data_IF_364403256698
#
_entry.id   IF_364403256698
#
_cell.length_a   1.000
_cell.length_b   1.000
_cell.length_c   1.000
_cell.angle_alpha   90.00
_cell.angle_beta   90.00
_cell.angle_gamma   90.00
#
_symmetry.space_group_name_H-M   'P 1'
#
loop_
_entity.id
_entity.type
_entity.pdbx_description
1 polymer ?
#
# COMPACT_ATOMS: atom_id res chain seq x y z
N UNK A 1 -3.76 -31.58 19.89
CA UNK A 1 -2.87 -31.50 19.32
C UNK A 1 -1.81 -30.58 20.15
N UNK A 2 -0.75 -30.74 20.50
CA UNK A 2 -0.42 -28.87 21.36
C UNK A 2 0.42 -28.28 19.74
N UNK A 3 0.02 -27.12 20.11
CA UNK A 3 0.91 -26.60 18.94
C UNK A 3 2.37 -26.94 18.44
N UNK A 4 2.01 -26.75 17.06
CA UNK A 4 3.70 -26.39 16.54
C UNK A 4 4.10 -24.79 16.14
N UNK A 5 5.38 -24.58 17.02
CA UNK A 5 5.48 -23.26 16.88
C UNK A 5 7.40 -22.84 16.08
N UNK A 6 7.38 -22.18 15.26
CA UNK A 6 8.33 -22.15 14.27
C UNK A 6 8.85 -20.87 14.71
N UNK A 7 10.39 -20.91 15.41
CA UNK A 7 11.01 -18.98 15.15
C UNK A 7 11.50 -18.55 13.86
N UNK A 8 11.30 -17.97 13.03
CA UNK A 8 11.74 -17.79 12.21
C UNK A 8 12.86 -16.51 11.99
N UNK A 9 13.95 -16.33 11.96
CA UNK A 9 14.79 -15.25 12.17
C UNK A 9 15.68 -14.71 11.06
N UNK A 10 16.45 -13.49 11.35
CA UNK A 10 17.02 -13.17 10.38
C UNK A 10 18.47 -12.29 11.66
N UNK A 11 19.54 -13.06 11.53
CA UNK A 11 20.64 -11.45 12.62
C UNK A 11 21.79 -11.76 12.37
N UNK A 12 22.00 -9.88 12.18
CA UNK A 12 23.41 -10.29 11.22
C UNK A 12 24.45 -10.06 12.61
N UNK A 13 24.25 -9.33 13.49
CA UNK A 13 24.76 -8.72 14.86
C UNK A 13 24.03 -9.26 15.83
N UNK A 14 23.80 -10.51 16.21
CA UNK A 14 23.19 -11.49 17.00
C UNK A 14 21.68 -10.73 18.27
N UNK A 15 21.11 -9.50 18.01
CA UNK A 15 20.66 -8.47 18.67
C UNK A 15 19.28 -9.45 18.84
N UNK A 16 18.49 -9.83 16.89
CA UNK A 16 17.36 -10.65 17.20
C UNK A 16 17.44 -12.21 17.73
N UNK A 17 18.83 -12.44 17.39
CA UNK A 17 19.14 -13.95 18.68
C UNK A 17 18.81 -13.76 19.80
N UNK A 18 19.07 -13.21 20.73
CA UNK A 18 19.07 -12.68 21.63
C UNK A 18 17.16 -12.74 22.07
N UNK A 19 17.05 -11.92 21.35
CA UNK A 19 15.36 -12.12 21.58
C UNK A 19 14.58 -13.05 20.92
N UNK A 20 14.98 -13.97 20.04
CA UNK A 20 14.25 -14.95 19.31
C UNK A 20 14.60 -16.45 20.36
N UNK A 21 15.66 -15.85 21.29
CA UNK A 21 15.78 -17.41 22.45
C UNK A 21 14.91 -16.59 23.74
N UNK A 22 14.88 -15.32 24.00
CA UNK A 22 13.92 -14.79 24.87
C UNK A 22 12.35 -15.19 24.79
N UNK A 23 12.09 -15.12 23.21
CA UNK A 23 10.52 -15.43 22.86
C UNK A 23 10.62 -17.26 22.90
N UNK A 24 11.35 -17.90 22.75
CA UNK A 24 11.71 -19.56 22.78
C UNK A 24 11.49 -19.81 24.33
N UNK A 25 12.24 -19.23 25.15
CA UNK A 25 11.69 -19.70 26.89
C UNK A 25 10.59 -19.09 26.93
N UNK A 26 9.90 -18.29 26.14
CA UNK A 26 8.44 -17.90 27.17
C UNK A 26 8.00 -19.04 26.35
N UNK A 27 7.39 -19.22 25.26
CA UNK A 27 6.81 -20.57 24.79
C UNK A 27 6.92 -21.99 25.08
N UNK A 28 8.14 -21.98 25.71
CA UNK A 28 8.33 -22.96 26.97
C UNK A 28 7.91 -23.19 27.85
N UNK A 29 7.58 -21.99 28.35
CA UNK A 29 7.20 -21.41 29.94
C UNK A 29 6.23 -21.55 29.66
N UNK A 30 5.09 -21.35 28.54
CA UNK A 30 3.90 -22.05 28.38
C UNK A 30 3.42 -23.10 27.93
N UNK A 31 4.57 -24.44 28.50
CA UNK A 31 4.17 -25.64 27.89
C UNK A 31 4.26 -26.08 26.46
N UNK A 32 4.81 -25.09 25.75
CA UNK A 32 5.42 -25.66 23.83
C UNK A 32 6.15 -25.79 23.53
N UNK A 33 6.45 -26.02 22.67
CA UNK A 33 8.04 -25.84 21.83
C UNK A 33 8.24 -25.49 20.86
N UNK A 34 9.03 -24.77 20.52
CA UNK A 34 9.73 -23.82 19.38
C UNK A 34 10.84 -24.20 18.89
N UNK A 35 10.93 -24.51 17.21
CA UNK A 35 11.95 -24.65 16.68
C UNK A 35 12.68 -23.80 16.11
N UNK A 36 13.93 -23.37 16.38
CA UNK A 36 14.52 -21.87 15.41
C UNK A 36 15.20 -21.93 14.33
N UNK A 37 15.09 -21.12 13.25
CA UNK A 37 15.15 -21.42 11.90
C UNK A 37 16.16 -19.94 11.81
N UNK A 38 17.13 -20.24 11.34
CA UNK A 38 17.60 -18.19 10.61
C UNK A 38 17.60 -18.63 9.06
N UNK A 39 17.10 -17.46 8.76
CA UNK A 39 16.89 -17.05 7.08
C UNK A 39 18.21 -17.17 6.10
N UNK A 40 18.34 -17.71 5.17
CA UNK A 40 19.69 -17.52 4.42
C UNK A 40 20.44 -16.22 4.41
N UNK A 41 21.58 -16.19 4.18
CA UNK A 41 22.58 -15.05 3.98
C UNK A 41 22.79 -14.74 2.28
N UNK A 42 22.17 -13.77 2.10
CA UNK A 42 22.52 -12.91 0.61
C UNK A 42 23.75 -12.14 0.12
N UNK A 43 24.71 -11.93 1.19
CA UNK A 43 25.69 -10.90 0.91
C UNK A 43 26.97 -12.12 1.37
N UNK A 44 27.55 -11.32 0.39
CA UNK A 44 29.13 -12.47 -0.15
C UNK A 44 29.84 -12.37 1.29
N UNK A 45 30.87 -13.68 1.42
CA UNK A 45 31.54 -13.28 3.19
C UNK A 45 32.15 -12.44 3.03
N UNK A 46 33.02 -11.92 1.95
CA UNK A 46 34.01 -10.99 1.94
C UNK A 46 33.24 -9.53 2.63
N UNK A 47 31.94 -9.44 2.20
CA UNK A 47 30.99 -8.07 2.36
C UNK A 47 31.02 -8.00 4.19
N UNK A 48 30.35 -9.55 4.47
CA UNK A 48 30.46 -9.32 5.71
C UNK A 48 31.47 -9.49 7.18
N UNK A 49 32.94 -9.90 6.36
CA UNK A 49 33.79 -9.85 6.98
C UNK A 49 34.68 -8.26 7.00
N UNK A 50 34.21 -7.32 5.76
CA UNK A 50 34.45 -6.06 6.45
C UNK A 50 33.33 -4.93 6.87
N UNK A 51 32.02 -6.10 7.08
CA UNK A 51 30.97 -5.41 8.31
C UNK A 51 30.79 -5.77 9.62
N UNK A 52 32.27 -6.45 9.38
CA UNK A 52 32.62 -6.63 11.20
C UNK A 52 31.51 -7.86 11.25
N UNK A 53 30.65 -8.38 10.76
CA UNK A 53 29.50 -9.04 11.02
C UNK A 53 30.52 -10.39 11.96
N UNK A 54 29.47 -10.53 13.05
CA UNK A 54 30.31 -11.98 13.52
C UNK A 54 29.66 -13.62 13.36
N UNK A 55 30.64 -14.38 13.07
CA UNK A 55 29.91 -15.56 12.19
C UNK A 55 28.95 -16.20 12.81
N UNK A 56 28.04 -16.65 11.96
CA UNK A 56 26.64 -16.92 12.19
C UNK A 56 27.04 -18.29 12.95
N UNK A 57 25.95 -18.32 13.97
CA UNK A 57 26.07 -19.62 14.82
C UNK A 57 25.79 -21.13 14.16
N UNK A 58 26.58 -22.22 14.30
CA UNK A 58 25.96 -23.24 13.63
C UNK A 58 25.03 -24.00 14.12
N UNK A 59 24.08 -23.88 15.16
CA UNK A 59 23.51 -24.16 16.24
C UNK A 59 21.97 -24.22 15.90
N UNK A 60 21.46 -23.70 15.05
CA UNK A 60 20.35 -23.07 14.41
C UNK A 60 20.43 -23.59 13.06
N UNK A 61 19.28 -24.55 12.36
CA UNK A 61 19.21 -24.72 10.90
C UNK A 61 18.38 -23.56 10.08
N UNK A 62 19.77 -23.52 9.30
CA UNK A 62 19.44 -22.23 7.79
C UNK A 62 17.90 -22.95 7.15
N UNK A 63 17.06 -22.26 7.12
CA UNK A 63 15.84 -22.47 6.21
C UNK A 63 16.04 -22.32 5.03
N UNK A 64 16.29 -23.26 4.41
CA UNK A 64 16.57 -23.05 2.87
C UNK A 64 15.07 -23.29 2.16
N UNK A 65 14.65 -24.36 2.40
CA UNK A 65 12.76 -24.46 1.93
C UNK A 65 11.76 -23.50 2.86
N UNK A 66 11.60 -23.03 2.37
CA UNK A 66 10.02 -22.53 2.96
C UNK A 66 8.95 -23.44 3.25
N UNK A 67 8.93 -24.49 2.29
CA UNK A 67 7.55 -25.59 2.59
C UNK A 67 7.90 -26.23 4.04
N UNK A 68 9.09 -26.29 4.75
CA UNK A 68 9.27 -26.68 6.29
C UNK A 68 7.70 -25.99 7.19
N UNK A 69 7.68 -24.86 6.65
CA UNK A 69 6.97 -23.52 7.70
C UNK A 69 5.88 -24.30 7.94
N UNK A 70 5.05 -25.48 6.34
CA UNK A 70 3.67 -25.72 6.32
C UNK A 70 3.73 -26.37 7.45
N UNK A 71 3.96 -27.02 8.23
CA UNK A 71 4.20 -28.35 9.24
C UNK A 71 3.81 -27.49 10.85
N UNK A 72 3.81 -26.44 10.25
CA UNK A 72 4.01 -25.29 11.62
C UNK A 72 2.01 -25.10 11.89
N UNK A 73 1.74 -24.65 13.15
CA UNK A 73 0.76 -23.54 13.46
C UNK A 73 0.94 -22.50 13.75
N UNK A 74 1.93 -22.16 13.78
CA UNK A 74 2.38 -20.64 14.16
C UNK A 74 3.75 -20.33 14.05
N UNK A 75 3.87 -19.05 13.29
CA UNK A 75 5.41 -19.00 13.08
C UNK A 75 5.67 -17.10 13.95
N UNK A 76 6.70 -17.17 14.62
CA UNK A 76 7.31 -16.05 15.46
C UNK A 76 8.66 -15.61 13.91
N UNK A 77 8.31 -14.28 13.36
CA UNK A 77 8.98 -13.53 12.56
C UNK A 77 10.56 -12.68 13.35
N UNK A 78 11.51 -12.61 13.74
CA UNK A 78 12.40 -12.16 13.91
C UNK A 78 13.31 -11.09 12.62
N UNK A 79 12.99 -9.87 12.81
CA UNK A 79 13.30 -8.88 11.64
C UNK A 79 14.10 -7.85 12.09
N UNK A 80 15.26 -7.47 11.73
CA UNK A 80 16.05 -6.52 12.11
C UNK A 80 15.63 -5.57 11.12
N UNK A 81 15.09 -4.50 11.66
CA UNK A 81 14.68 -2.99 10.45
C UNK A 81 16.09 -2.77 9.58
N UNK A 82 15.95 -2.54 7.94
CA UNK A 82 16.07 -1.38 6.99
C UNK A 82 15.01 -0.77 6.76
N UNK A 83 15.25 0.22 7.20
CA UNK A 83 14.10 1.89 6.76
C UNK A 83 13.08 1.60 7.15
N UNK A 84 12.61 1.03 8.06
CA UNK A 84 10.75 0.91 8.72
C UNK A 84 10.55 -0.37 7.50
N UNK A 85 11.05 -1.32 6.78
CA UNK A 85 11.06 -2.41 6.54
C UNK A 85 11.69 -3.57 6.58
N UNK A 86 11.13 -4.69 5.84
CA UNK A 86 12.61 -5.79 5.70
C UNK A 86 13.89 -5.74 5.33
N UNK A 87 14.61 -6.05 5.62
CA UNK A 87 16.03 -6.31 4.76
C UNK A 87 15.85 -7.61 3.70
N UNK A 88 16.76 -7.45 3.00
CA UNK A 88 17.28 -8.00 1.50
C UNK A 88 17.09 -9.22 1.95
N UNK A 89 17.37 -9.81 2.69
CA UNK A 89 17.14 -11.23 3.26
C UNK A 89 15.99 -11.92 3.80
N UNK A 90 15.39 -11.07 4.30
CA UNK A 90 13.41 -11.55 4.29
C UNK A 90 12.76 -11.18 2.69
N UNK A 91 13.05 -10.43 2.15
CA UNK A 91 12.39 -10.31 0.50
C UNK A 91 12.87 -12.02 0.10
N UNK A 92 14.19 -11.33 -0.07
CA UNK A 92 14.29 -13.02 -0.69
C UNK A 92 14.02 -13.96 -0.60
N UNK A 93 13.70 -14.72 1.28
CA UNK A 93 12.68 -15.64 1.62
C UNK A 93 11.26 -15.54 1.20
N UNK A 94 10.50 -14.52 1.40
CA UNK A 94 9.07 -14.36 0.65
C UNK A 94 9.03 -14.09 -0.63
N UNK A 95 10.37 -13.79 -1.43
CA UNK A 95 9.88 -14.31 -2.75
C UNK A 95 10.00 -15.84 -2.94
N UNK A 96 10.70 -16.41 -2.68
CA UNK A 96 10.78 -17.99 -2.80
C UNK A 96 9.53 -18.48 -2.39
N UNK A 97 8.31 -18.22 -1.88
CA UNK A 97 7.02 -18.14 -1.41
C UNK A 97 5.41 -18.34 -2.28
N UNK A 98 6.17 -17.95 -3.87
CA UNK A 98 5.12 -18.07 -4.60
C UNK A 98 4.15 -18.98 -4.74
N UNK A 99 4.90 -20.13 -4.90
CA UNK A 99 4.20 -21.43 -5.25
C UNK A 99 3.48 -21.81 -3.25
N UNK A 100 3.91 -21.48 -2.71
CA UNK A 100 3.26 -21.69 -1.49
C UNK A 100 1.89 -20.74 -1.13
N UNK A 101 1.90 -19.23 -1.67
CA UNK A 101 0.99 -19.10 -1.66
C UNK A 101 -0.19 -18.68 -2.54
N UNK A 102 0.01 -19.29 -3.85
CA UNK A 102 -0.55 -20.14 -4.93
C UNK A 102 -1.57 -21.09 -4.07
N UNK A 103 -1.22 -22.09 -3.35
CA UNK A 103 -1.48 -22.96 -2.67
C UNK A 103 -2.19 -22.66 -1.72
N UNK A 104 -2.39 -21.64 -0.85
CA UNK A 104 -2.27 -21.33 0.08
C UNK A 104 -1.93 -21.61 1.15
N UNK A 105 -0.72 -22.44 0.90
CA UNK A 105 -0.35 -23.38 2.13
C UNK A 105 -0.14 -22.61 3.77
N UNK A 106 0.13 -21.45 3.86
CA UNK A 106 -0.16 -20.88 5.09
C UNK A 106 -1.29 -20.51 5.57
N UNK A 107 -2.24 -19.86 4.59
CA UNK A 107 -3.73 -19.87 4.98
C UNK A 107 -4.12 -20.02 6.14
N UNK A 108 -4.98 -19.80 6.99
CA UNK A 108 -5.16 -19.68 8.25
C UNK A 108 -3.65 -19.97 9.38
N UNK A 109 -2.78 -19.69 9.57
CA UNK A 109 -1.68 -20.25 10.23
C UNK A 109 -1.50 -19.05 11.04
N UNK A 110 -1.19 -18.72 12.14
CA UNK A 110 -0.80 -17.64 12.73
C UNK A 110 0.58 -16.95 13.22
N UNK A 111 0.81 -15.80 13.03
CA UNK A 111 2.28 -15.42 12.51
C UNK A 111 2.00 -14.06 14.09
N UNK A 112 3.50 -13.85 14.68
CA UNK A 112 3.99 -12.78 15.58
C UNK A 112 4.96 -12.50 14.78
N UNK A 113 5.52 -11.14 15.51
CA UNK A 113 6.77 -10.63 14.85
C UNK A 113 7.56 -9.86 16.27
N UNK A 114 9.03 -10.15 16.32
CA UNK A 114 9.90 -9.03 16.99
C UNK A 114 10.79 -8.59 16.01
N UNK A 115 11.24 -7.43 16.46
CA UNK A 115 11.67 -6.25 15.40
C UNK A 115 13.35 -5.78 16.60
N UNK A 116 13.90 -5.53 15.69
CA UNK A 116 15.61 -4.81 16.27
C UNK A 116 15.45 -3.35 15.10
N UNK A 117 16.02 -2.15 15.87
CA UNK A 117 16.54 -1.18 15.28
C UNK A 117 17.63 -0.59 15.63
N UNK A 118 18.29 0.51 15.17
CA UNK A 118 19.44 1.26 15.58
C UNK A 118 19.09 2.43 16.55
N UNK A 119 17.65 2.78 16.43
CA UNK A 119 17.03 4.32 16.69
C UNK A 119 15.89 3.98 17.05
N UNK A 120 15.44 5.09 18.51
CA UNK A 120 14.01 5.11 18.70
C UNK A 120 12.79 5.26 17.87
N UNK A 121 13.36 6.03 16.80
CA UNK A 121 12.02 6.27 16.03
C UNK A 121 12.76 5.89 14.62
N UNK A 122 13.53 4.73 15.00
CA UNK A 122 13.83 4.28 13.17
C UNK A 122 13.40 2.76 12.86
N UNK A 123 11.65 2.88 12.77
CA UNK A 123 10.84 2.03 12.12
C UNK A 123 10.53 0.74 12.99
N UNK A 124 10.50 0.62 14.38
CA UNK A 124 10.28 -0.19 15.62
C UNK A 124 8.55 -0.57 15.26
N UNK A 125 8.18 0.70 14.55
CA UNK A 125 6.60 0.16 14.26
C UNK A 125 6.29 -0.16 13.06
N UNK A 126 6.99 0.72 12.16
CA UNK A 126 6.78 0.52 10.87
C UNK A 126 7.25 -0.54 10.14
N UNK A 127 8.37 -1.18 10.64
CA UNK A 127 9.15 -2.69 9.59
C UNK A 127 7.66 -3.91 10.13
N UNK A 128 6.79 -3.37 11.30
CA UNK A 128 5.93 -4.55 11.76
C UNK A 128 4.72 -3.94 10.62
N UNK A 129 4.64 -2.71 10.62
CA UNK A 129 3.38 -2.60 9.56
C UNK A 129 3.20 -2.86 8.21
N UNK A 130 4.79 -2.60 7.61
CA UNK A 130 5.41 -3.11 6.17
C UNK A 130 5.10 -4.91 6.23
N UNK A 131 5.15 -5.19 7.06
CA UNK A 131 5.07 -6.91 7.47
C UNK A 131 3.68 -7.25 7.03
N UNK A 132 2.46 -6.22 7.33
CA UNK A 132 1.10 -6.55 7.47
C UNK A 132 0.80 -6.94 6.02
N UNK A 133 1.03 -6.44 4.82
CA UNK A 133 1.05 -6.61 3.67
C UNK A 133 1.41 -8.18 3.07
N UNK A 134 2.32 -8.92 3.34
CA UNK A 134 2.70 -10.21 3.41
C UNK A 134 1.93 -10.97 4.02
N UNK A 135 1.52 -11.08 5.50
CA UNK A 135 0.83 -11.67 6.09
C UNK A 135 -0.51 -11.66 5.69
N UNK A 136 -1.04 -10.25 5.00
CA UNK A 136 -2.54 -10.46 4.41
C UNK A 136 -2.45 -11.59 3.46
N UNK A 137 -1.49 -11.01 2.42
CA UNK A 137 -1.03 -12.05 1.12
C UNK A 137 -1.33 -13.10 1.35
N UNK A 138 -0.47 -13.64 2.36
CA UNK A 138 -0.17 -15.28 2.96
C UNK A 138 -1.54 -15.85 2.98
N UNK A 139 -2.70 -15.12 3.68
CA UNK A 139 -3.43 -15.36 4.81
C UNK A 139 -3.27 -15.49 6.06
N UNK A 140 -2.16 -15.19 6.72
CA UNK A 140 -1.93 -15.48 7.98
C UNK A 140 -2.42 -14.46 8.83
N UNK A 141 -2.57 -15.51 10.21
CA UNK A 141 -3.61 -14.43 10.99
C UNK A 141 -2.50 -13.72 12.20
N UNK A 142 -2.38 -12.27 12.39
CA UNK A 142 -1.40 -11.82 13.05
C UNK A 142 -1.97 -11.98 14.05
N UNK A 143 -1.28 -12.13 15.54
CA UNK A 143 -1.10 -12.26 16.76
C UNK A 143 -0.13 -10.61 17.24
N UNK A 144 -0.85 -9.52 17.66
CA UNK A 144 0.41 -8.47 18.27
C UNK A 144 0.13 -9.32 19.63
N UNK A 145 1.44 -8.44 20.14
CA UNK A 145 1.77 -8.37 21.73
C UNK A 145 0.78 -7.78 22.05
N UNK A 146 0.12 -6.47 22.12
CA UNK A 146 -1.07 -5.79 22.73
C UNK A 146 -0.30 -5.16 23.87
N UNK A 147 -0.94 -4.73 24.85
CA UNK A 147 -0.50 -3.98 26.07
C UNK A 147 -0.77 -4.64 27.56
N UNK A 148 -1.85 -5.64 27.44
CA UNK A 148 -2.61 -5.84 28.80
C UNK A 148 -1.13 -7.10 29.43
N UNK A 149 -0.73 -7.80 28.80
CA UNK A 149 0.59 -8.62 29.67
C UNK A 149 1.60 -8.15 29.97
N UNK A 150 2.08 -7.07 28.96
CA UNK A 150 3.03 -5.92 29.21
C UNK A 150 2.86 -4.19 29.21
N UNK A 151 1.68 -4.52 30.37
CA UNK A 151 1.57 -2.85 30.31
C UNK A 151 3.10 -1.89 31.12
N UNK A 152 3.16 -2.54 32.41
CA UNK A 152 4.18 -2.45 33.43
C UNK A 152 5.21 -1.45 32.05
N UNK A 153 5.87 -2.40 31.07
CA UNK A 153 6.85 -2.04 30.89
C UNK A 153 6.93 -1.46 29.22
N UNK A 154 5.73 -1.73 28.95
CA UNK A 154 5.63 -1.03 27.78
C UNK A 154 4.56 0.54 28.10
N UNK A 155 4.37 1.21 28.95
CA UNK A 155 4.08 2.11 29.72
C UNK A 155 5.03 2.61 30.54
N UNK A 156 6.44 2.56 30.48
CA UNK A 156 7.53 2.38 31.05
C UNK A 156 8.62 3.40 30.31
N UNK A 157 8.40 4.93 31.32
CA UNK A 157 9.45 5.92 30.17
C UNK A 157 10.58 6.37 31.08
N UNK A 158 10.84 5.37 32.02
CA UNK A 158 12.22 5.46 32.98
C UNK A 158 13.57 5.28 32.10
N UNK A 159 13.45 4.44 31.66
CA UNK A 159 14.26 3.60 30.45
C UNK A 159 13.69 3.79 29.12
N UNK A 160 15.20 4.03 27.72
CA UNK A 160 14.39 3.57 26.56
C UNK A 160 14.72 2.37 26.23
N UNK A 161 13.29 1.53 25.89
CA UNK A 161 13.31 0.51 25.19
C UNK A 161 12.38 0.21 24.13
N UNK A 162 12.87 -0.91 23.62
CA UNK A 162 12.03 -1.23 22.26
C UNK A 162 10.86 -2.40 22.42
N UNK A 163 10.39 -2.15 21.58
CA UNK A 163 8.98 -2.73 21.31
C UNK A 163 7.71 -1.75 21.25
N UNK A 164 6.73 -2.66 21.01
CA UNK A 164 5.88 -1.74 20.67
C UNK A 164 4.10 -3.12 20.98
N UNK A 165 3.23 -2.47 20.54
CA UNK A 165 1.67 -2.78 21.13
C UNK A 165 2.03 -3.97 19.22
N UNK A 166 2.55 -3.45 18.73
CA UNK A 166 2.74 -4.59 17.20
C UNK A 166 3.49 -5.79 17.83
N UNK A 167 4.57 -5.79 18.26
CA UNK A 167 5.12 -6.66 18.99
C UNK A 167 6.59 -6.30 19.89
N UNK A 168 7.27 -7.39 20.42
CA UNK A 168 8.27 -6.94 21.46
C UNK A 168 9.83 -6.21 20.26
N UNK A 169 10.74 -5.70 20.65
CA UNK A 169 11.99 -5.33 20.25
C UNK A 169 13.02 -4.58 21.20
N UNK A 170 13.67 -4.45 20.42
CA UNK A 170 15.28 -4.22 20.85
C UNK A 170 16.01 -3.18 20.43
N UNK A 171 16.44 -2.34 20.53
CA UNK A 171 17.39 -1.35 20.64
C UNK A 171 18.89 -1.99 20.09
N UNK A 172 19.61 -1.49 18.95
CA UNK A 172 21.13 -2.13 18.94
C UNK A 172 21.69 -0.94 19.36
N UNK A 173 21.05 0.43 19.06
CA UNK A 173 22.43 1.73 19.10
C UNK A 173 22.55 2.02 17.64
N UNK A 174 23.42 3.20 17.82
CA UNK A 174 23.75 3.58 16.10
C UNK A 174 25.14 3.27 15.89
N UNK A 175 25.37 2.60 16.63
CA UNK A 175 26.74 1.13 16.23
C UNK A 175 26.66 -0.26 16.60
N UNK A 176 25.45 -0.43 17.10
CA UNK A 176 25.01 -2.04 16.85
C UNK A 176 25.79 -2.11 18.32
N UNK A 177 25.84 -1.42 19.47
CA UNK A 177 26.98 -2.02 20.57
C UNK A 177 26.02 -2.67 21.64
N UNK A 178 24.44 -2.09 21.51
CA UNK A 178 23.74 -1.89 22.74
C UNK A 178 23.21 -3.05 22.42
N UNK A 179 22.97 -3.86 23.49
CA UNK A 179 22.80 -5.17 23.70
C UNK A 179 20.85 -5.04 24.13
N UNK A 180 20.18 -6.13 24.08
CA UNK A 180 18.86 -5.89 24.38
C UNK A 180 19.03 -6.05 26.16
N UNK A 181 18.20 -5.04 26.38
CA UNK A 181 18.03 -5.24 28.15
C UNK A 181 16.70 -6.11 28.67
N UNK A 182 17.22 -6.22 30.14
CA UNK A 182 16.32 -7.23 30.20
C UNK A 182 15.07 -6.97 30.49
N UNK A 183 14.54 -5.94 30.46
CA UNK A 183 12.92 -5.36 30.40
C UNK A 183 12.77 -5.63 28.70
N UNK A 184 13.61 -5.51 27.81
CA UNK A 184 12.76 -6.00 26.28
C UNK A 184 13.37 -7.24 26.01
N UNK A 185 14.26 -8.33 26.54
CA UNK A 185 14.32 -9.97 26.38
C UNK A 185 12.62 -10.07 27.51
N UNK A 186 12.46 -9.98 28.55
CA UNK A 186 11.05 -10.05 29.52
C UNK A 186 9.76 -9.64 28.44
N UNK A 187 10.08 -8.70 27.92
CA UNK A 187 9.10 -7.97 26.60
C UNK A 187 8.70 -9.06 25.57
N UNK A 188 9.99 -9.59 25.21
CA UNK A 188 10.24 -10.90 24.47
C UNK A 188 9.32 -12.32 24.37
N UNK A 189 9.59 -12.68 25.83
CA UNK A 189 9.50 -13.80 26.93
C UNK A 189 7.97 -13.78 27.02
N UNK A 190 7.44 -12.45 27.25
CA UNK A 190 6.00 -12.45 27.44
C UNK A 190 4.78 -12.49 26.07
N UNK A 191 6.15 -12.09 25.00
CA UNK A 191 5.37 -12.35 23.81
C UNK A 191 5.10 -13.52 23.64
N UNK A 192 6.27 -14.60 23.58
CA UNK A 192 6.32 -15.88 23.21
C UNK A 192 5.20 -16.50 23.91
N UNK A 193 5.18 -16.51 25.54
CA UNK A 193 3.96 -17.00 26.52
C UNK A 193 2.65 -16.56 25.91
N UNK A 194 2.38 -15.62 25.59
CA UNK A 194 0.97 -15.08 24.89
C UNK A 194 0.80 -15.87 23.76
N UNK A 195 1.97 -15.35 22.59
CA UNK A 195 1.76 -16.28 21.60
C UNK A 195 0.90 -17.79 21.05
N UNK A 196 2.14 -18.42 22.07
CA UNK A 196 1.83 -19.71 22.32
C UNK A 196 0.34 -20.10 23.20
N UNK A 197 -0.09 -19.38 23.99
CA UNK A 197 -1.62 -19.23 24.56
C UNK A 197 -2.66 -19.15 23.44
N UNK A 198 -2.54 -18.35 22.25
CA UNK A 198 -3.68 -17.82 21.90
C UNK A 198 -3.10 -18.89 20.65
N UNK A 199 -2.41 -19.39 20.00
CA UNK A 199 -2.56 -20.33 19.23
C UNK A 199 -3.14 -22.23 19.85
N UNK A 200 -2.48 -22.23 21.07
CA UNK A 200 -3.01 -23.51 21.89
C UNK A 200 -4.49 -23.39 21.48
N UNK A 201 -5.44 -22.19 22.20
CA UNK A 201 -6.78 -21.89 22.10
C UNK A 201 -7.29 -22.60 20.93
N UNK A 202 -7.05 -21.36 19.70
CA UNK A 202 -7.28 -21.92 18.41
C UNK A 202 -7.29 -23.35 18.10
N UNK A 203 -6.16 -24.01 18.87
CA UNK A 203 -5.93 -25.31 17.90
C UNK A 203 -6.85 -26.51 19.10
N UNK A 204 -7.60 -26.33 19.78
CA UNK A 204 -8.37 -27.13 20.98
C UNK A 204 -9.71 -26.85 20.48
N UNK A 205 -9.65 -25.41 19.85
CA UNK A 205 -11.44 -25.16 19.39
C UNK A 205 -11.32 -26.12 18.00
N UNK A 206 -10.54 -26.36 17.25
CA UNK A 206 -10.74 -27.45 16.26
C UNK A 206 -11.14 -28.74 16.72
N UNK A 207 -10.74 -29.32 17.53
CA UNK A 207 -10.82 -30.58 18.61
C UNK A 207 -12.37 -30.45 19.29
N UNK A 208 -13.72 -29.51 18.86
CA UNK A 208 -14.78 -29.71 19.68
C UNK A 208 -15.76 -30.96 19.03
N UNK A 209 -15.41 -31.67 19.61
CA UNK A 209 -16.60 -32.32 20.00
C UNK A 209 -17.35 -33.50 19.53
N UNK A 210 -16.67 -34.66 18.84
CA UNK A 210 -17.68 -35.84 18.86
C UNK A 210 -17.54 -36.35 20.14
N UNK A 211 -18.17 -36.18 20.67
CA UNK A 211 -19.16 -36.82 22.33
C UNK A 211 -20.74 -36.70 21.84
N UNK A 212 -21.21 -38.21 21.61
CA UNK A 212 -22.28 -39.12 21.37
C UNK A 212 -22.86 -38.69 22.62
N UNK A 213 -24.19 -38.56 23.13
CA UNK A 213 -25.07 -38.36 23.96
C UNK A 213 -25.37 -37.80 24.93
N UNK A 214 -26.11 -37.12 25.23
CA UNK A 214 -27.62 -36.18 25.97
C UNK A 214 -27.68 -34.97 25.74
N UNK A 215 -28.52 -35.01 25.37
CA UNK A 215 -29.71 -33.96 24.38
C UNK A 215 -29.63 -32.25 25.42
N UNK A 216 -29.74 -31.35 24.47
CA UNK A 216 -30.97 -30.81 24.36
C UNK A 216 -30.30 -29.46 22.99
N UNK A 217 -31.06 -29.09 22.06
CA UNK A 217 -30.76 -28.15 21.19
C UNK A 217 -31.23 -26.78 21.33
N UNK A 218 -30.49 -26.00 20.35
CA UNK A 218 -30.73 -24.62 19.98
C UNK A 218 -29.93 -23.91 19.53
N UNK A 219 -29.42 -23.76 17.90
CA UNK A 219 -29.00 -22.89 17.22
C UNK A 219 -27.54 -21.83 17.29
N UNK A 220 -26.37 -22.87 16.33
CA UNK A 220 -26.00 -21.91 15.24
C UNK A 220 -25.51 -22.91 14.07
N UNK A 221 -26.14 -23.37 13.02
CA UNK A 221 -25.83 -24.12 12.18
C UNK A 221 -24.07 -23.26 11.38
N UNK A 222 -23.63 -24.49 11.19
CA UNK A 222 -22.49 -24.40 10.50
C UNK A 222 -22.37 -25.49 9.24
N UNK A 223 -23.17 -25.14 8.17
CA UNK A 223 -22.96 -26.02 6.80
C UNK A 223 -22.61 -25.27 6.29
N UNK A 224 -21.25 -25.68 5.26
CA UNK A 224 -21.32 -26.01 4.01
C UNK A 224 -20.09 -26.83 4.09
N UNK A 225 -19.95 -28.22 4.19
CA UNK A 225 -18.89 -29.14 3.31
C UNK A 225 -19.51 -29.22 2.17
N UNK A 226 -17.96 -29.06 1.45
CA UNK A 226 -17.66 -29.99 -0.13
C UNK A 226 -18.63 -30.17 -1.02
N UNK A 227 -18.06 -29.53 -2.42
CA UNK A 227 -18.64 -30.15 -3.26
C UNK A 227 -17.16 -30.57 -4.46
N UNK A 228 -16.78 -31.72 -4.44
CA UNK A 228 -15.90 -31.90 -5.81
C UNK A 228 -16.30 -33.15 -6.45
N UNK A 229 -17.44 -33.30 -7.25
CA UNK A 229 -17.27 -33.88 -8.18
C UNK A 229 -17.80 -33.70 -9.68
N UNK A 230 -16.30 -33.68 -10.67
CA UNK A 230 -16.83 -33.85 -12.12
C UNK A 230 -17.72 -33.25 -13.04
N UNK A 231 -17.10 -32.49 -14.14
CA UNK A 231 -17.60 -32.63 -15.32
C UNK A 231 -16.05 -32.97 -15.96
N UNK A 232 -16.31 -34.23 -16.69
CA UNK A 232 -15.74 -34.66 -17.51
C UNK A 232 -16.20 -34.94 -18.82
N UNK A 233 -15.55 -33.68 -19.76
CA UNK A 233 -16.21 -33.91 -21.21
C UNK A 233 -15.22 -33.08 -22.10
N UNK A 234 -14.56 -34.93 -22.44
CA UNK A 234 -13.33 -34.26 -23.62
C UNK A 234 -13.88 -34.01 -24.70
N UNK A 235 -12.95 -33.07 -26.01
CA UNK A 235 -13.08 -32.72 -27.02
C UNK A 235 -11.99 -32.77 -27.60
N UNK A 236 -11.13 -33.05 -28.44
CA UNK A 236 -10.28 -33.53 -28.83
C UNK A 236 -9.24 -32.46 -29.42
N UNK A 237 -7.70 -32.35 -29.38
CA UNK A 237 -6.53 -31.87 -30.39
C UNK A 237 -6.80 -31.22 -31.68
N UNK A 238 -5.99 -30.20 -31.57
CA UNK A 238 -5.67 -29.92 -32.40
C UNK A 238 -4.12 -28.79 -32.24
N UNK A 239 -3.12 -29.43 -32.68
CA UNK A 239 -1.63 -28.91 -32.86
C UNK A 239 -1.67 -27.06 -33.13
N UNK A 240 -0.61 -26.31 -32.04
CA UNK A 240 0.12 -25.43 -33.06
C UNK A 240 1.17 -24.78 -31.97
N UNK A 241 2.33 -25.72 -32.07
CA UNK A 241 3.73 -25.04 -31.10
C UNK A 241 3.22 -23.77 -31.77
N UNK A 242 3.34 -22.80 -30.64
CA UNK A 242 3.92 -21.70 -30.32
C UNK A 242 5.24 -21.08 -29.51
N UNK A 243 6.23 -21.63 -29.94
CA UNK A 243 8.11 -21.30 -29.82
C UNK A 243 7.41 -19.41 -28.88
N UNK A 244 7.61 -19.21 -27.67
CA UNK A 244 7.45 -17.77 -26.80
C UNK A 244 9.28 -17.34 -27.34
N UNK A 245 9.00 -16.60 -27.95
CA UNK A 245 10.29 -16.08 -28.48
C UNK A 245 11.40 -15.30 -27.49
N UNK A 246 11.96 -15.99 -27.45
CA UNK A 246 13.14 -15.48 -26.78
C UNK A 246 13.77 -13.59 -26.42
N UNK A 247 13.12 -12.77 -25.87
CA UNK A 247 13.43 -11.05 -26.05
C UNK A 247 14.55 -11.19 -25.97
N UNK A 248 15.29 -11.62 -25.25
CA UNK A 248 16.29 -11.54 -24.22
C UNK A 248 18.18 -12.59 -25.11
N UNK A 249 17.93 -13.25 -25.98
CA UNK A 249 18.65 -13.63 -26.87
C UNK A 249 20.13 -13.31 -26.44
N UNK A 250 20.89 -13.58 -25.39
CA UNK A 250 22.07 -13.24 -25.78
C UNK A 250 23.00 -14.30 -27.05
N UNK A 251 24.09 -13.75 -27.66
CA UNK A 251 24.42 -14.76 -28.91
C UNK A 251 25.59 -16.01 -28.04
N UNK A 252 25.24 -17.27 -28.23
CA UNK A 252 25.91 -18.07 -27.85
C UNK A 252 27.25 -18.71 -28.72
N UNK A 253 28.11 -18.93 -28.22
CA UNK A 253 29.46 -19.08 -28.51
C UNK A 253 29.25 -19.95 -29.98
N UNK A 254 30.55 -19.18 -30.94
CA UNK A 254 30.98 -20.62 -31.91
C UNK A 254 32.76 -20.21 -31.68
N UNK A 255 33.38 -21.18 -31.66
CA UNK A 255 34.93 -20.94 -31.46
C UNK A 255 35.50 -20.44 -33.00
N UNK A 256 36.26 -19.10 -33.37
CA UNK A 256 37.07 -19.49 -33.92
C UNK A 256 38.14 -18.40 -33.51
N UNK A 257 39.73 -19.07 -33.22
CA UNK A 257 41.11 -18.73 -32.63
C UNK A 257 41.25 -17.67 -34.00
N UNK A 258 41.63 -16.03 -32.91
CA UNK A 258 42.87 -15.40 -33.36
C UNK A 258 43.11 -14.20 -32.84
N UNK A 259 43.83 -13.76 -32.51
CA UNK A 259 44.66 -13.16 -31.58
C UNK A 259 44.40 -11.72 -32.40
N UNK A 260 43.43 -11.01 -31.63
CA UNK A 260 43.19 -9.30 -31.81
C UNK A 260 42.49 -8.40 -30.95
N UNK A 261 42.82 -7.94 -30.11
CA UNK A 261 42.10 -7.00 -28.76
C UNK A 261 40.49 -6.37 -29.14
N UNK A 262 39.33 -7.23 -29.39
CA UNK A 262 38.28 -6.68 -29.49
C UNK A 262 37.97 -5.29 -28.74
N UNK A 263 37.82 -4.41 -29.63
CA UNK A 263 37.82 -2.88 -29.08
C UNK A 263 36.55 -2.92 -28.95
N UNK A 264 36.51 -1.76 -27.05
CA UNK A 264 35.52 -2.02 -26.38
C UNK A 264 34.41 -1.12 -26.85
N UNK A 265 34.52 -0.33 -28.48
CA UNK A 265 34.38 1.11 -28.77
C UNK A 265 33.03 0.73 -29.02
N UNK A 266 32.23 0.06 -29.62
CA UNK A 266 31.15 -1.06 -30.24
C UNK A 266 30.19 -1.04 -29.27
N UNK A 267 30.47 -1.54 -27.65
CA UNK A 267 29.91 -1.29 -26.62
C UNK A 267 29.87 -0.12 -26.42
N UNK A 268 30.71 0.67 -26.39
CA UNK A 268 30.39 2.37 -25.36
C UNK A 268 29.37 2.88 -26.57
N UNK A 269 29.82 2.78 -27.66
CA UNK A 269 28.60 3.47 -29.22
C UNK A 269 27.14 3.08 -28.88
N UNK A 270 26.96 2.09 -28.35
CA UNK A 270 25.33 1.61 -27.81
C UNK A 270 24.75 1.88 -26.45
N UNK A 271 26.14 1.92 -25.74
CA UNK A 271 25.77 2.35 -24.45
C UNK A 271 25.31 4.06 -24.11
N UNK A 272 26.20 4.87 -25.34
CA UNK A 272 25.93 6.25 -25.01
C UNK A 272 24.98 6.64 -25.92
N UNK A 273 24.50 5.66 -27.34
CA UNK A 273 23.23 6.17 -28.00
C UNK A 273 21.92 5.63 -27.45
N UNK A 274 22.17 4.48 -26.47
CA UNK A 274 20.70 4.07 -25.79
C UNK A 274 20.50 5.52 -24.81
N UNK A 275 22.06 6.05 -23.86
CA UNK A 275 21.27 6.81 -22.86
C UNK A 275 21.10 8.00 -23.73
N UNK A 276 21.50 8.47 -24.74
CA UNK A 276 21.15 9.92 -25.64
C UNK A 276 19.90 9.63 -25.78
N UNK A 277 19.12 8.47 -26.24
CA UNK A 277 17.65 8.37 -26.60
C UNK A 277 17.20 8.60 -25.17
N UNK A 278 17.28 7.95 -23.96
CA UNK A 278 16.36 7.85 -22.90
C UNK A 278 16.14 9.65 -22.21
N UNK A 279 17.96 10.17 -22.39
CA UNK A 279 17.85 11.57 -22.14
C UNK A 279 16.62 12.55 -23.36
N UNK A 280 16.93 12.44 -24.03
CA UNK A 280 15.88 13.12 -25.06
C UNK A 280 14.58 12.88 -24.90
N UNK A 281 14.19 11.87 -24.50
CA UNK A 281 12.73 11.39 -24.37
C UNK A 281 12.13 11.97 -23.00
N UNK A 282 13.46 11.72 -22.02
CA UNK A 282 13.40 12.73 -20.81
C UNK A 282 12.88 13.91 -20.65
N UNK A 283 13.87 14.65 -21.61
CA UNK A 283 13.71 16.09 -21.55
C UNK A 283 12.75 16.62 -22.44
N UNK A 284 11.87 15.68 -23.70
CA UNK A 284 11.23 16.01 -24.43
C UNK A 284 9.83 16.04 -23.23
N UNK A 285 10.02 14.80 -22.72
CA UNK A 285 9.07 14.71 -21.72
C UNK A 285 8.58 15.92 -20.84
N UNK A 286 9.63 15.89 -20.09
CA UNK A 286 9.53 17.20 -18.95
C UNK A 286 9.84 18.71 -19.54
N UNK A 287 9.41 18.98 -20.98
CA UNK A 287 9.24 20.21 -21.50
C UNK A 287 8.00 20.54 -21.55
N UNK A 288 6.82 19.47 -22.43
CA UNK A 288 5.80 19.70 -23.16
C UNK A 288 4.69 19.05 -22.02
N UNK A 289 4.93 18.33 -21.13
CA UNK A 289 3.86 17.29 -20.44
C UNK A 289 3.93 18.67 -19.56
N UNK A 290 4.72 19.48 -18.70
CA UNK A 290 4.80 19.64 -17.58
C UNK A 290 3.97 21.15 -17.75
N UNK A 291 4.14 21.95 -19.00
CA UNK A 291 3.79 22.96 -19.76
C UNK A 291 2.04 23.02 -19.72
N UNK A 292 1.87 22.06 -20.35
CA UNK A 292 0.23 21.37 -20.52
C UNK A 292 -0.28 21.29 -19.22
N UNK A 293 0.53 20.38 -18.22
CA UNK A 293 -0.44 20.23 -17.41
C UNK A 293 -0.34 21.34 -16.09
N UNK A 294 0.53 22.80 -16.13
CA UNK A 294 0.37 23.10 -15.10
C UNK A 294 -0.66 24.38 -15.30
N UNK A 295 -0.51 24.54 -17.09
CA UNK A 295 -1.84 25.19 -17.43
C UNK A 295 -3.32 24.63 -17.49
N UNK A 296 -3.38 23.43 -17.69
CA UNK A 296 -4.88 22.74 -17.52
C UNK A 296 -5.21 22.28 -15.85
N UNK A 297 -4.24 22.76 -15.02
CA UNK A 297 -4.42 22.20 -13.73
C UNK A 297 -5.03 23.01 -12.84
N UNK A 298 -4.02 24.90 -13.33
CA UNK A 298 -4.96 25.66 -13.10
C UNK A 298 -6.67 26.04 -12.91
N UNK A 299 -6.56 25.77 -14.15
CA UNK A 299 -8.41 25.87 -14.69
C UNK A 299 -8.69 24.97 -14.00
N UNK A 300 -8.46 23.18 -14.16
CA UNK A 300 -9.02 22.47 -13.77
C UNK A 300 -9.39 22.43 -12.07
N UNK A 301 -8.29 22.75 -11.55
CA UNK A 301 -8.80 23.42 -10.00
C UNK A 301 -9.33 24.54 -9.79
N UNK A 302 -9.71 25.72 -10.40
CA UNK A 302 -11.00 26.63 -10.13
C UNK A 302 -12.47 25.97 -10.49
N UNK A 303 -12.44 25.27 -11.50
CA UNK A 303 -13.73 24.36 -11.48
C UNK A 303 -13.95 23.23 -11.04
N UNK A 304 -12.98 22.58 -10.58
CA UNK A 304 -13.10 21.59 -8.51
C UNK A 304 -13.60 21.92 -7.92
N UNK A 305 -12.59 22.97 -7.76
CA UNK A 305 -12.71 24.04 -6.44
C UNK A 305 -14.80 24.33 -6.50
N UNK A 306 -15.11 25.29 -7.45
CA UNK A 306 -16.39 25.49 -7.89
C UNK A 306 -17.32 24.29 -7.88
N UNK A 307 -17.28 23.40 -8.50
CA UNK A 307 -18.23 22.10 -8.73
C UNK A 307 -18.21 21.25 -7.34
N UNK A 308 -17.07 21.50 -6.37
CA UNK A 308 -16.92 20.86 -4.90
C UNK A 308 -17.53 22.09 -3.66
N UNK A 309 -17.65 23.32 -3.53
CA UNK A 309 -18.55 23.82 -2.90
C UNK A 309 -20.10 23.67 -3.34
N UNK A 310 -20.32 23.43 -4.80
CA UNK A 310 -21.54 23.31 -4.91
C UNK A 310 -22.23 22.00 -4.12
N UNK A 311 -21.73 21.00 -4.24
CA UNK A 311 -22.15 19.52 -3.68
C UNK A 311 -21.59 19.85 -2.49
N UNK A 312 -20.77 20.51 -2.28
CA UNK A 312 -20.49 20.45 -0.29
C UNK A 312 -21.80 20.82 0.34
N UNK A 313 -22.70 21.78 -0.57
CA UNK A 313 -23.69 22.75 0.29
C UNK A 313 -24.65 21.99 0.41
N UNK A 314 -24.72 20.97 -0.97
CA UNK A 314 -25.72 20.27 -1.17
C UNK A 314 -25.90 18.69 0.07
N UNK A 315 -24.55 18.55 0.14
CA UNK A 315 -24.32 17.72 1.14
C UNK A 315 -24.56 18.06 2.75
N UNK A 316 -23.84 19.08 3.16
CA UNK A 316 -24.26 19.85 4.13
C UNK A 316 -25.88 19.67 4.50
N UNK A 317 -26.68 20.64 3.36
CA UNK A 317 -27.97 20.98 3.62
C UNK A 317 -28.98 19.44 3.67
N UNK A 318 -28.86 18.17 2.79
CA UNK A 318 -29.21 16.96 3.14
C UNK A 318 -28.78 16.39 4.63
N UNK A 319 -27.57 16.92 4.81
CA UNK A 319 -27.09 16.11 6.65
C UNK A 319 -27.94 16.80 7.72
N UNK A 320 -27.93 18.18 7.03
CA UNK A 320 -28.65 19.11 8.43
C UNK A 320 -30.26 18.80 8.66
N UNK A 321 -30.89 18.82 7.26
CA UNK A 321 -32.52 18.29 7.56
C UNK A 321 -32.51 16.49 7.36
N UNK A 322 -31.74 15.85 7.60
CA UNK A 322 -31.42 14.58 8.24
C UNK A 322 -31.39 14.15 9.32
N UNK A 323 -31.11 15.30 10.01
CA UNK A 323 -30.45 15.09 11.50
C UNK A 323 -32.34 15.85 11.89
N UNK A 324 -32.40 16.79 11.39
CA UNK A 324 -33.79 17.47 11.93
C UNK A 324 -35.07 16.12 11.93
N UNK A 325 -34.91 15.54 10.63
CA UNK A 325 -35.83 14.74 10.21
C UNK A 325 -35.94 13.07 11.46
N UNK A 326 -35.10 13.38 12.41
CA UNK A 326 -35.27 12.15 13.67
C UNK A 326 -36.16 12.85 14.78
N UNK A 327 -36.31 13.95 14.99
CA UNK A 327 -37.29 14.74 15.36
C UNK A 327 -39.41 14.82 15.19
N UNK A 328 -38.98 15.00 13.71
CA UNK A 328 -40.57 15.52 13.30
C UNK A 328 -40.80 14.48 12.26
N UNK A 329 -42.33 13.81 11.61
CA UNK A 329 -42.24 13.03 10.85
C UNK A 329 -42.63 13.58 9.32
N UNK A 330 -43.19 14.63 9.23
CA UNK A 330 -43.36 15.28 7.90
C UNK A 330 -42.26 15.62 7.29
N UNK A 331 -40.98 15.91 7.62
CA UNK A 331 -39.38 16.43 6.79
C UNK A 331 -39.05 15.01 6.36
N UNK A 332 -39.64 13.57 6.60
CA UNK A 332 -39.33 12.65 5.81
C UNK A 332 -39.38 12.38 3.91
N UNK A 333 -39.86 13.59 3.85
CA UNK A 333 -40.09 13.38 1.88
C UNK A 333 -39.51 14.64 1.68
N UNK A 334 -39.16 15.43 2.16
CA UNK A 334 -38.08 16.57 2.14
C UNK A 334 -36.92 15.86 1.65
N UNK A 335 -36.29 15.37 2.92
CA UNK A 335 -35.01 14.55 3.19
C UNK A 335 -34.75 13.98 1.63
N UNK A 336 -35.81 13.18 1.38
CA UNK A 336 -35.84 12.12 -0.01
C UNK A 336 -35.64 13.42 -1.28
N UNK A 337 -36.14 14.34 -0.98
CA UNK A 337 -36.52 15.06 -2.21
C UNK A 337 -35.12 15.79 -2.22
N UNK A 338 -34.37 16.13 -1.17
CA UNK A 338 -32.56 16.54 -1.26
C UNK A 338 -31.84 16.02 -1.70
N UNK A 339 -32.28 14.36 -1.02
CA UNK A 339 -31.06 13.43 -1.72
C UNK A 339 -30.86 12.95 -2.63
N UNK A 340 -32.27 12.89 -3.78
CA UNK A 340 -32.21 12.67 -5.13
C UNK A 340 -31.79 14.39 -5.85
N UNK A 341 -31.78 15.28 -5.35
CA UNK A 341 -31.21 16.53 -6.33
C UNK A 341 -29.79 16.02 -5.63
N UNK A 342 -29.27 15.80 -4.84
CA UNK A 342 -27.76 15.44 -4.51
C UNK A 342 -27.22 14.44 -5.34
N UNK A 343 -28.49 13.39 -5.94
CA UNK A 343 -27.51 12.18 -6.70
C UNK A 343 -27.41 12.57 -8.09
N UNK A 344 -28.36 13.53 -8.53
CA UNK A 344 -28.69 13.77 -9.99
C UNK A 344 -27.36 15.25 -10.04
N UNK A 345 -27.31 15.90 -9.03
CA UNK A 345 -25.37 16.80 -8.96
C UNK A 345 -24.67 15.85 -8.71
N UNK A 346 -24.34 15.34 -8.27
CA UNK A 346 -23.33 13.82 -8.67
C UNK A 346 -23.19 13.27 -9.86
N UNK A 347 -24.23 13.17 -10.38
CA UNK A 347 -23.84 12.66 -11.41
C UNK A 347 -23.70 13.62 -13.04
N UNK A 348 -24.33 15.01 -12.90
CA UNK A 348 -24.20 16.36 -13.71
C UNK A 348 -22.83 16.49 -13.19
N UNK A 349 -22.37 16.92 -12.51
CA UNK A 349 -20.99 17.63 -11.81
C UNK A 349 -19.90 16.49 -11.65
N UNK A 350 -20.26 15.21 -12.38
CA UNK A 350 -18.58 13.89 -12.48
C UNK A 350 -18.18 15.09 -13.31
N UNK A 351 -16.50 14.40 -12.74
CA UNK A 351 -15.80 14.98 -14.14
C UNK A 351 -15.23 14.53 -15.59
N UNK A 352 -16.18 13.54 -15.81
CA UNK A 352 -16.81 13.23 -16.99
C UNK A 352 -17.71 13.90 -17.81
N UNK A 353 -18.86 14.42 -17.20
CA UNK A 353 -19.78 15.53 -17.54
C UNK A 353 -19.24 16.69 -17.56
N UNK A 354 -18.18 17.72 -17.15
CA UNK A 354 -17.69 18.62 -16.82
C UNK A 354 -16.92 18.83 -17.50
N UNK A 355 -15.50 18.11 -17.53
CA UNK A 355 -14.88 17.98 -18.95
C UNK A 355 -15.27 17.53 -19.94
N UNK A 356 -16.44 17.00 -20.43
CA UNK A 356 -17.18 16.10 -21.65
C UNK A 356 -16.40 16.98 -22.80
N UNK A 357 -16.36 16.22 -23.79
CA UNK A 357 -16.57 16.56 -25.11
C UNK A 357 -17.50 17.32 -26.30
N UNK A 358 -18.23 18.21 -25.01
CA UNK A 358 -19.27 19.10 -25.31
C UNK A 358 -19.06 20.25 -24.92
N UNK A 359 -17.87 20.50 -24.25
CA UNK A 359 -17.70 21.51 -23.71
C UNK A 359 -16.55 21.89 -24.20
N UNK A 360 -15.41 21.19 -23.98
CA UNK A 360 -14.08 21.24 -24.35
C UNK A 360 -13.70 20.57 -26.14
N UNK A 361 -12.87 21.38 -26.24
CA UNK A 361 -12.05 21.16 -27.75
C UNK A 361 -11.00 19.33 -27.24
N UNK A 362 -10.42 18.77 -28.29
CA UNK A 362 -9.18 18.21 -28.27
C UNK A 362 -8.24 18.86 -28.31
N UNK A 363 -7.99 19.89 -28.35
CA UNK A 363 -6.91 21.04 -27.82
C UNK A 363 -6.93 21.67 -26.75
N UNK A 364 -8.16 21.05 -25.35
CA UNK A 364 -8.10 21.73 -24.31
C UNK A 364 -8.49 23.16 -24.20
N UNK A 365 -9.03 23.56 -25.61
CA UNK A 365 -10.01 24.92 -25.44
C UNK A 365 -11.36 24.83 -25.32
N UNK A 366 -12.01 25.61 -24.14
CA UNK A 366 -13.63 25.58 -24.15
C UNK A 366 -14.37 26.02 -25.14
N UNK A 367 -15.46 25.74 -25.13
CA UNK A 367 -16.59 25.84 -26.67
C UNK A 367 -17.67 26.97 -26.29
N UNK A 368 -17.48 27.18 -25.58
CA UNK A 368 -19.09 28.30 -24.78
C UNK A 368 -17.86 29.58 -24.72
N UNK A 369 -19.25 30.86 -24.97
CA UNK A 369 -19.25 31.97 -25.12
C UNK A 369 -18.77 32.41 -23.34
N UNK A 370 -17.74 33.11 -23.25
CA UNK A 370 -16.87 34.24 -21.96
C UNK A 370 -17.01 35.73 -21.96
N UNK A 371 -17.89 35.92 -21.61
CA UNK A 371 -17.36 37.35 -21.68
C UNK A 371 -16.30 38.10 -20.74
N UNK A 372 -15.91 38.94 -21.27
CA UNK A 372 -14.64 39.55 -20.46
C UNK A 372 -13.90 40.33 -21.61
N UNK A 373 -13.18 41.83 -21.50
CA UNK A 373 -12.38 42.05 -22.22
C UNK A 373 -10.90 41.51 -21.65
N UNK A 374 -10.51 40.71 -20.36
CA UNK A 374 -9.34 40.03 -19.69
C UNK A 374 -10.32 38.98 -19.32
N UNK A 375 -9.76 37.79 -19.91
CA UNK A 375 -10.48 36.48 -19.46
C UNK A 375 -9.50 36.11 -18.35
N UNK A 376 -9.93 35.79 -17.06
CA UNK A 376 -9.38 34.94 -16.21
C UNK A 376 -10.19 33.49 -15.45
N UNK A 377 -9.19 32.78 -15.47
CA UNK A 377 -9.45 31.64 -14.84
C UNK A 377 -11.10 31.24 -14.40
N UNK A 378 -11.37 32.02 -13.27
CA UNK A 378 -12.44 32.43 -12.43
C UNK A 378 -13.95 32.50 -13.64
N UNK A 379 -13.37 33.41 -14.58
CA UNK A 379 -14.84 33.73 -15.45
C UNK A 379 -15.30 32.93 -16.09
N UNK A 380 -14.33 31.67 -16.78
CA UNK A 380 -14.18 30.78 -17.35
C UNK A 380 -15.05 30.00 -16.79
N UNK A 381 -14.48 29.73 -15.52
CA UNK A 381 -15.59 28.66 -14.44
C UNK A 381 -16.48 28.89 -14.11
N UNK A 382 -16.84 30.18 -14.37
CA UNK A 382 -18.41 30.98 -13.82
C UNK A 382 -19.27 31.06 -14.95
N UNK A 383 -18.72 30.75 -16.30
CA UNK A 383 -19.72 30.82 -17.60
C UNK A 383 -19.84 29.42 -17.93
N UNK A 384 -19.53 28.30 -17.02
CA UNK A 384 -19.61 27.27 -17.33
C UNK A 384 -20.98 26.66 -17.42
N UNK A 385 -21.94 26.35 -18.50
CA UNK A 385 -22.94 25.80 -18.52
C UNK A 385 -23.78 24.82 -17.40
N UNK A 386 -22.98 23.83 -17.37
CA UNK A 386 -23.36 23.25 -16.36
C UNK A 386 -23.34 24.05 -14.86
N UNK A 387 -22.41 24.44 -13.94
CA UNK A 387 -22.37 24.86 -12.97
C UNK A 387 -22.95 26.43 -12.57
N UNK A 388 -22.79 27.25 -14.16
CA UNK A 388 -24.43 28.13 -13.65
C UNK A 388 -26.47 27.34 -13.95
N UNK A 389 -26.02 26.65 -14.33
CA UNK A 389 -27.23 25.77 -14.38
C UNK A 389 -27.18 25.58 -12.69
N UNK A 390 -26.33 24.36 -11.99
CA UNK A 390 -26.47 24.11 -10.51
C UNK A 390 -26.31 24.90 -9.82
N UNK A 391 -25.55 26.04 -10.22
CA UNK A 391 -25.60 27.36 -9.05
C UNK A 391 -26.65 27.99 -8.88
N UNK A 392 -27.98 28.22 -9.88
CA UNK A 392 -29.02 28.68 -9.64
C UNK A 392 -29.94 27.95 -9.18
N UNK A 393 -29.81 26.57 -8.89
CA UNK A 393 -30.16 25.66 -8.70
C UNK A 393 -30.17 25.51 -7.04
N UNK A 394 -29.18 25.76 -6.43
CA UNK A 394 -28.50 25.55 -4.88
C UNK A 394 -28.95 26.91 -4.48
N UNK A 395 -28.57 28.07 -4.90
CA UNK A 395 -28.65 29.30 -4.36
C UNK A 395 -30.16 29.54 -4.29
N UNK A 396 -31.35 28.90 -5.25
CA UNK A 396 -32.70 28.68 -4.87
C UNK A 396 -33.14 27.86 -3.87
N UNK A 397 -32.52 26.58 -3.10
CA UNK A 397 -32.60 26.00 -2.30
C UNK A 397 -32.00 26.31 -0.94
N UNK A 398 -30.46 26.78 -0.61
CA UNK A 398 -29.85 27.97 0.05
C UNK A 398 -30.91 28.83 0.67
N UNK A 399 -31.06 29.75 -0.14
CA UNK A 399 -32.41 31.09 0.33
C UNK A 399 -33.92 30.23 0.94
N UNK A 400 -34.33 28.95 0.65
CA UNK A 400 -34.96 28.51 1.29
C UNK A 400 -34.81 28.19 2.44
N UNK A 401 -33.35 28.07 2.46
CA UNK A 401 -33.34 27.87 4.02
C UNK A 401 -32.79 28.76 5.05
N UNK A 402 -32.72 29.71 4.54
CA UNK A 402 -32.05 31.37 5.14
C UNK A 402 -30.51 31.21 5.29
N UNK A 403 -29.65 30.31 4.43
CA UNK A 403 -28.03 30.00 4.57
C UNK A 403 -27.86 31.21 3.89
N UNK A 404 -26.12 32.38 3.84
CA UNK A 404 -25.81 33.32 3.68
C UNK A 404 -25.11 32.59 2.89
N UNK A 405 -25.15 32.29 1.72
CA UNK A 405 -24.16 31.83 0.28
C UNK A 405 -22.71 32.87 0.27
N UNK A 406 -23.01 33.78 1.03
CA UNK A 406 -21.47 34.62 0.36
C UNK A 406 -20.75 34.60 1.11
N UNK A 407 -20.97 34.13 2.66
CA UNK A 407 -19.48 33.72 3.67
C UNK A 407 -19.24 32.40 3.47
N UNK A 408 -19.58 31.72 2.68
CA UNK A 408 -18.66 30.08 1.98
C UNK A 408 -17.71 30.88 0.84
N UNK A 409 -18.15 31.91 0.21
CA UNK A 409 -17.14 32.92 -1.03
C UNK A 409 -15.83 33.01 -0.69
N UNK A 410 -15.41 33.97 0.73
CA UNK A 410 -14.83 34.56 1.35
C UNK A 410 -13.18 33.81 1.42
N UNK A 411 -13.23 32.55 1.11
CA UNK A 411 -12.17 31.64 1.09
C UNK A 411 -11.47 32.18 -0.44
N UNK A 412 -11.86 32.97 -1.07
CA UNK A 412 -11.14 33.73 -2.36
C UNK A 412 -10.12 34.83 -2.04
N UNK A 413 -9.73 34.68 -0.40
CA UNK A 413 -8.21 35.63 -0.41
C UNK A 413 -7.11 34.36 -1.08
N UNK A 414 -6.67 35.07 -2.01
CA UNK A 414 -5.00 34.97 -3.07
C UNK A 414 -4.80 32.95 -2.16
N UNK A 415 -5.40 31.97 -2.79
CA UNK A 415 -4.32 31.65 -3.49
C UNK A 415 -3.70 31.50 -4.80
N UNK A 416 -3.11 32.60 -4.84
CA UNK A 416 -2.83 33.76 -5.94
C UNK A 416 -1.43 35.21 -5.90
N UNK A 417 -0.75 34.68 -4.42
CA UNK A 417 0.47 35.37 -4.74
C UNK A 417 1.06 35.32 -5.85
N UNK A 418 1.23 35.57 -6.76
CA UNK A 418 2.07 35.91 -8.00
C UNK A 418 1.54 34.91 -8.79
N UNK A 419 0.58 34.91 -10.10
CA UNK A 419 1.36 35.08 -11.17
C UNK A 419 -0.43 34.89 -11.98
N UNK A 420 -0.83 36.58 -12.61
CA UNK A 420 -1.48 36.92 -13.43
C UNK A 420 -1.35 36.34 -14.72
N UNK A 421 -1.37 34.94 -14.86
CA UNK A 421 -1.05 34.19 -16.51
C UNK A 421 -2.01 34.38 -17.37
N UNK A 422 -2.10 35.90 -18.16
CA UNK A 422 -2.66 36.09 -18.89
C UNK A 422 -3.26 35.22 -20.50
N UNK A 423 -4.16 34.66 -20.74
CA UNK A 423 -4.40 34.32 -21.84
C UNK A 423 -4.72 35.10 -23.10
N UNK A 424 -3.85 35.01 -24.11
CA UNK A 424 -3.84 35.97 -25.57
C UNK A 424 -4.84 35.23 -25.92
N UNK A 425 -6.19 35.89 -26.59
CA UNK A 425 -6.64 35.09 -28.02
C UNK A 425 -6.60 35.16 -29.22
N UNK A 426 -5.64 34.16 -29.39
CA UNK A 426 -5.02 33.73 -30.80
C UNK A 426 -6.75 33.66 -31.92
N UNK A 427 -6.71 35.10 -32.45
CA UNK A 427 -8.24 35.62 -33.15
C UNK A 427 -7.89 34.64 -34.84
N UNK A 428 -9.17 34.09 -35.16
CA UNK A 428 -8.67 33.70 -36.14
C UNK A 428 -8.45 34.69 -37.16
N UNK A 429 -7.62 34.61 -37.98
CA UNK A 429 -7.03 35.28 -39.60
C UNK A 429 -5.32 35.30 -40.24
N UNK A 430 -4.85 34.05 -39.99
CA UNK A 430 -4.35 34.27 -41.26
C UNK A 430 -3.66 33.39 -42.27
N UNK A 431 -4.27 32.84 -43.30
CA UNK A 431 -4.10 31.69 -44.70
C UNK A 431 -2.27 32.55 -45.14
N UNK A 432 -1.47 31.89 -44.59
CA UNK A 432 -0.05 31.74 -45.13
C UNK A 432 0.68 30.59 -44.55
N UNK A 433 0.69 29.82 -45.63
CA UNK A 433 1.72 29.90 -46.91
C UNK A 433 2.92 29.09 -46.07
N UNK A 434 3.32 27.72 -46.75
CA UNK A 434 4.07 26.72 -46.37
C UNK A 434 5.48 27.21 -46.68
N UNK A 435 6.32 27.28 -46.70
CA UNK A 435 7.62 27.71 -46.77
C UNK A 435 9.06 27.88 -45.64
N UNK A 436 9.94 27.52 -45.79
CA UNK A 436 11.30 27.53 -45.23
C UNK A 436 11.49 28.03 -43.39
N UNK A 437 11.79 27.45 -42.81
CA UNK A 437 13.53 27.64 -42.70
C UNK A 437 14.26 26.38 -42.36
N UNK A 438 15.24 25.76 -42.83
CA UNK A 438 16.31 24.84 -42.32
C UNK A 438 17.27 25.73 -41.68
N UNK A 439 17.41 25.13 -40.64
CA UNK A 439 19.32 24.58 -39.91
C UNK A 439 18.74 23.89 -38.73
#
# INVERSE_FOLDING_TARGET
MAPKIAIVYYSMYGHIRQLADAEKAGIEKAGGTADLYQVEETLPAEVLTKMHAPPKPTDVPVLSDPNVLKDYDGILFGIPTRYGNFPAQWKAFWDKTGGIWQSGGYWGKYAGLFISTASQGGGQESTALAAMSTFAHHGLIYVPLGYAKAFGILTDLSAVRGGSPWGAGTFAGGDGSRQPSDAEKELATIQGEEFYKTVAKATEGRTCSTKEGQGRPLWFACEVYIFYHTMSGGHNNNHNNVEMDDIWGSPSDNHYTTSSHPSDIPRLQQEHTTAGYRDGITQAKSQHVQSGFDEGYSLGATIGARAGQLLGLLEGLAAAIGLTSLSYPPQIQETKRIETLLNEARKELSVQSVFGRDYWGEDGVWRYEVDGEEIVFGDVAGQHPLLKKWDGIVRREAAGYGVDWDVLRDGERDFGGEERKMVKKEGEGERRGVSEFAW
#
